data_IF_868059745501
#
_entry.id   IF_868059745501
#
_cell.length_a   1.000
_cell.length_b   1.000
_cell.length_c   1.000
_cell.angle_alpha   90.00
_cell.angle_beta   90.00
_cell.angle_gamma   90.00
#
_symmetry.space_group_name_H-M   'P 1'
#
loop_
_entity.id
_entity.type
_entity.pdbx_description
1 polymer ?
#
# COMPACT_ATOMS: atom_id res chain seq x y z
N UNK A 1 -12.35 13.78 4.37
CA UNK A 1 -12.17 13.91 5.46
C UNK A 1 -10.76 13.12 5.72
N UNK A 2 -10.23 12.11 5.41
CA UNK A 2 -8.96 11.78 5.11
C UNK A 2 -8.17 12.61 4.84
N UNK A 3 -7.81 13.72 3.80
CA UNK A 3 -6.33 14.80 3.69
C UNK A 3 -7.14 15.86 4.56
N UNK A 4 -7.65 15.90 5.25
CA UNK A 4 -8.05 16.96 6.46
C UNK A 4 -7.44 16.74 7.80
N UNK A 5 -7.82 15.02 7.66
CA UNK A 5 -6.70 14.69 8.88
C UNK A 5 -5.44 14.37 9.08
N UNK A 6 -4.85 13.50 7.65
CA UNK A 6 -3.59 13.43 7.69
C UNK A 6 -3.16 15.22 7.40
N UNK A 7 -3.63 15.61 7.07
CA UNK A 7 -3.22 17.33 7.05
C UNK A 7 -2.73 17.96 8.19
N UNK A 8 -3.43 17.97 9.27
CA UNK A 8 -3.58 18.14 10.48
C UNK A 8 -2.19 16.88 11.63
N UNK A 9 -2.81 15.72 11.43
CA UNK A 9 -1.26 14.96 11.41
C UNK A 9 -0.05 15.76 11.34
N UNK A 10 0.10 15.96 9.89
CA UNK A 10 1.37 16.42 9.60
C UNK A 10 1.46 17.55 10.09
N UNK A 11 0.50 18.34 10.15
CA UNK A 11 1.42 19.82 10.35
C UNK A 11 1.90 19.63 11.92
N UNK A 12 1.04 18.68 12.73
CA UNK A 12 1.67 18.63 14.11
C UNK A 12 2.74 18.15 14.24
N UNK A 13 3.18 17.28 13.22
CA UNK A 13 4.17 15.90 13.42
C UNK A 13 5.22 17.31 12.85
N UNK A 14 5.32 18.15 11.57
CA UNK A 14 6.37 18.72 11.69
C UNK A 14 6.55 20.50 12.94
N UNK A 15 5.39 20.44 13.39
CA UNK A 15 5.85 21.49 14.09
C UNK A 15 6.47 20.61 15.57
N UNK A 16 6.26 19.63 15.97
CA UNK A 16 7.17 18.66 16.80
C UNK A 16 8.59 18.84 16.77
N UNK A 17 8.64 18.26 15.12
CA UNK A 17 9.84 17.55 14.78
C UNK A 17 10.83 19.76 14.56
N UNK A 18 10.42 20.23 14.50
CA UNK A 18 10.96 21.57 14.02
C UNK A 18 11.11 22.26 15.37
N UNK A 19 10.19 21.96 16.12
CA UNK A 19 10.49 22.55 17.76
C UNK A 19 12.09 21.33 18.61
N UNK A 20 12.13 20.44 17.89
CA UNK A 20 12.95 19.51 18.76
C UNK A 20 14.50 19.71 17.70
N UNK A 21 14.36 20.23 16.61
CA UNK A 21 15.76 20.57 15.77
C UNK A 21 15.16 19.18 14.42
N UNK A 22 15.03 18.61 14.69
CA UNK A 22 14.72 17.47 13.48
C UNK A 22 14.43 17.89 12.41
N UNK A 23 15.16 18.61 11.39
CA UNK A 23 14.54 19.53 10.33
C UNK A 23 14.26 18.20 9.14
N UNK A 24 14.85 17.09 9.24
CA UNK A 24 15.30 15.93 7.83
C UNK A 24 13.99 15.14 8.39
N UNK A 25 13.58 15.15 8.82
CA UNK A 25 12.06 14.39 9.94
C UNK A 25 10.93 15.17 9.09
N UNK A 26 10.56 16.79 9.61
CA UNK A 26 10.01 17.38 9.33
C UNK A 26 10.21 17.70 7.93
N UNK A 27 10.86 17.62 6.95
CA UNK A 27 11.08 17.45 5.78
C UNK A 27 9.79 16.18 5.08
N UNK A 28 10.62 15.49 5.26
CA UNK A 28 10.08 14.22 5.10
C UNK A 28 8.85 14.22 5.44
N UNK A 29 7.96 14.40 6.34
CA UNK A 29 6.73 14.76 7.18
C UNK A 29 5.80 15.29 5.72
N UNK A 30 6.70 16.48 5.32
CA UNK A 30 6.11 17.51 3.92
C UNK A 30 5.96 16.89 2.85
N UNK A 31 6.81 16.59 2.64
CA UNK A 31 7.03 15.48 1.19
C UNK A 31 6.04 14.28 1.04
N UNK A 32 5.56 13.80 2.17
CA UNK A 32 5.06 12.61 2.36
C UNK A 32 3.63 13.16 1.88
N UNK A 33 2.88 13.77 2.81
CA UNK A 33 1.54 14.56 2.60
C UNK A 33 1.64 15.32 1.79
N UNK A 34 2.40 15.86 0.38
CA UNK A 34 2.07 16.34 -0.93
C UNK A 34 2.42 15.08 -1.88
N UNK A 35 2.88 14.10 -1.60
CA UNK A 35 2.66 12.61 -2.73
C UNK A 35 1.31 11.84 -2.31
N UNK A 36 0.99 12.23 -0.75
CA UNK A 36 -0.38 11.59 -0.67
C UNK A 36 -1.72 12.41 -1.33
N UNK A 37 -1.60 13.51 -0.80
CA UNK A 37 -2.47 14.35 -1.56
C UNK A 37 -2.65 14.56 -3.35
N UNK A 38 -1.34 14.47 -3.96
CA UNK A 38 -1.04 14.49 -5.38
C UNK A 38 -1.70 13.16 -6.23
N UNK A 39 -0.86 12.12 -4.80
CA UNK A 39 -1.35 10.47 -5.94
C UNK A 39 -2.55 10.36 -5.60
N UNK A 40 -2.94 10.56 -4.79
CA UNK A 40 -4.43 9.93 -3.65
C UNK A 40 -5.86 10.81 -3.82
N UNK A 41 -5.40 12.47 -3.28
CA UNK A 41 -6.45 12.98 -3.11
C UNK A 41 -7.06 13.73 -5.05
N UNK A 42 -5.87 14.53 -5.14
CA UNK A 42 -5.80 15.43 -6.52
C UNK A 42 -6.61 14.08 -7.80
N UNK A 43 -5.82 13.14 -7.66
CA UNK A 43 -5.88 12.01 -8.62
C UNK A 43 -7.52 11.18 -8.93
N UNK A 44 -7.91 10.61 -7.30
CA UNK A 44 -9.23 10.48 -7.47
C UNK A 44 -10.09 11.23 -7.37
N UNK A 45 -9.91 12.82 -7.23
CA UNK A 45 -11.30 13.55 -6.91
C UNK A 45 -11.29 14.39 -8.48
N UNK A 46 -10.18 14.04 -9.58
CA UNK A 46 -10.05 14.00 -11.10
C UNK A 46 -11.83 14.30 -11.68
N UNK A 47 -12.84 13.35 -11.16
CA UNK A 47 -13.83 13.55 -11.98
C UNK A 47 -14.96 14.39 -11.30
N UNK A 48 -14.78 14.42 -10.13
CA UNK A 48 -14.90 15.81 -8.92
C UNK A 48 -14.80 17.22 -9.42
N UNK A 49 -13.52 17.83 -10.15
CA UNK A 49 -12.96 18.12 -10.28
C UNK A 49 -13.72 18.83 -11.54
N UNK A 50 -13.47 17.84 -12.42
CA UNK A 50 -14.31 18.23 -14.02
C UNK A 50 -15.44 18.23 -14.51
N UNK A 51 -16.22 17.69 -12.87
CA UNK A 51 -17.88 17.58 -13.15
C UNK A 51 -18.42 19.01 -13.68
N UNK A 52 -19.54 18.82 -14.56
CA UNK A 52 -20.32 20.15 -14.85
C UNK A 52 -20.81 21.03 -13.92
N UNK A 53 -20.89 22.31 -13.88
CA UNK A 53 -21.30 22.95 -12.97
C UNK A 53 -20.67 23.35 -11.80
N UNK A 54 -21.19 24.09 -10.50
CA UNK A 54 -20.23 24.39 -9.31
C UNK A 54 -21.45 23.68 -8.21
N UNK A 55 -21.58 21.99 -8.31
CA UNK A 55 -22.51 21.68 -7.63
C UNK A 55 -21.90 21.62 -5.76
N UNK A 56 -22.14 21.16 -4.69
CA UNK A 56 -21.83 21.45 -3.38
C UNK A 56 -20.48 20.62 -3.15
N UNK A 57 -20.42 19.32 -4.10
CA UNK A 57 -19.58 18.20 -3.98
C UNK A 57 -18.32 18.55 -4.16
N UNK A 58 -18.19 19.55 -5.97
CA UNK A 58 -17.18 20.14 -6.15
C UNK A 58 -16.37 21.03 -5.35
N UNK A 59 -17.68 22.42 -4.95
CA UNK A 59 -17.04 23.34 -4.05
C UNK A 59 -16.11 22.59 -2.61
N UNK A 60 -16.70 21.45 -2.22
CA UNK A 60 -16.33 20.81 -1.32
C UNK A 60 -14.52 20.56 -1.65
N UNK A 61 -14.92 19.81 -2.78
CA UNK A 61 -13.43 19.01 -3.01
C UNK A 61 -12.47 20.21 -3.72
N UNK A 62 -13.13 21.47 -4.12
CA UNK A 62 -11.81 22.65 -4.38
C UNK A 62 -11.29 23.54 -3.10
N UNK A 63 -12.35 23.35 -1.90
CA UNK A 63 -12.33 24.16 -0.55
C UNK A 63 -11.40 23.36 0.14
N UNK A 64 -11.71 21.59 -0.18
CA UNK A 64 -10.09 20.87 0.96
C UNK A 64 -9.21 20.95 -0.07
N UNK A 65 -8.88 21.03 -1.21
CA UNK A 65 -7.69 21.12 -1.70
C UNK A 65 -6.96 22.38 -1.62
N UNK A 66 -7.22 23.56 -2.14
CA UNK A 66 -7.58 24.88 -1.47
C UNK A 66 -6.79 24.93 0.19
N UNK A 67 -7.41 24.67 1.19
CA UNK A 67 -7.11 24.37 2.71
C UNK A 67 -5.89 23.78 2.46
N UNK A 68 -5.52 22.27 1.75
CA UNK A 68 -4.36 21.59 2.30
C UNK A 68 -3.39 22.40 1.31
N UNK A 69 -3.86 22.98 0.63
CA UNK A 69 -2.17 23.73 -0.31
C UNK A 69 -2.06 25.03 0.23
N UNK A 70 -2.87 25.90 0.79
CA UNK A 70 -2.56 26.82 1.70
C UNK A 70 -1.53 26.53 3.11
N UNK A 71 -2.25 26.05 3.79
CA UNK A 71 -1.68 25.05 5.43
C UNK A 71 -0.03 24.35 5.33
N UNK A 72 -0.25 23.64 4.16
CA UNK A 72 1.14 22.73 4.04
C UNK A 72 1.90 24.02 3.10
N UNK A 73 1.74 25.09 2.60
CA UNK A 73 2.90 25.47 2.29
C UNK A 73 3.27 27.00 3.42
N UNK A 74 2.24 26.92 4.05
CA UNK A 74 2.74 28.01 5.49
C UNK A 74 3.13 26.86 5.83
N UNK A 75 3.25 25.51 6.18
CA UNK A 75 4.11 24.72 7.12
C UNK A 75 5.83 24.56 6.64
N UNK A 76 5.63 24.60 5.55
CA UNK A 76 7.11 24.50 4.21
C UNK A 76 7.74 26.02 4.02
N UNK A 77 7.07 26.87 4.72
CA UNK A 77 7.74 27.98 4.13
C UNK A 77 8.94 28.37 4.88
N UNK A 78 9.55 27.63 5.68
CA UNK A 78 10.52 27.83 6.52
C UNK A 78 11.48 27.58 5.72
N UNK A 79 11.30 26.27 5.03
CA UNK A 79 12.26 25.27 4.12
C UNK A 79 12.45 25.42 2.97
N UNK A 80 11.17 25.62 2.00
CA UNK A 80 11.05 26.54 0.60
C UNK A 80 10.44 27.82 0.70
N UNK A 81 11.51 28.65 0.67
CA UNK A 81 10.58 29.81 0.95
C UNK A 81 10.47 30.38 0.11
N UNK A 82 10.94 30.32 -1.27
CA UNK A 82 10.58 30.88 -3.03
C UNK A 82 9.09 30.43 -3.50
N UNK A 83 8.81 29.09 -3.17
CA UNK A 83 7.78 28.05 -3.82
C UNK A 83 6.63 28.59 -3.10
N UNK A 84 7.13 28.91 -1.88
CA UNK A 84 5.49 28.87 -1.11
C UNK A 84 5.48 30.01 -1.28
N UNK A 85 6.09 31.08 -0.89
CA UNK A 85 5.63 32.60 -1.31
C UNK A 85 4.69 32.83 -2.73
N UNK A 86 5.40 31.98 -3.70
CA UNK A 86 4.46 32.40 -5.00
C UNK A 86 3.67 31.56 -5.27
N UNK A 87 3.09 30.48 -4.18
CA UNK A 87 1.50 29.21 -3.91
C UNK A 87 0.63 30.83 -3.21
N UNK A 88 1.23 31.17 -2.27
CA UNK A 88 0.64 32.10 -1.44
C UNK A 88 0.17 33.14 -2.09
N UNK A 89 0.76 33.98 -3.10
CA UNK A 89 0.86 34.74 -3.92
C UNK A 89 -0.67 34.66 -4.56
N UNK A 90 -0.34 33.72 -5.31
CA UNK A 90 -1.56 33.13 -6.68
C UNK A 90 -2.81 32.65 -5.73
N UNK A 91 -2.80 32.01 -4.50
CA UNK A 91 -3.41 31.22 -4.02
C UNK A 91 -4.71 32.31 -3.00
N UNK A 92 -3.78 32.86 -2.56
CA UNK A 92 -4.25 34.00 -0.92
C UNK A 92 -4.57 35.41 -1.82
N UNK A 93 -3.31 35.85 -2.02
CA UNK A 93 -2.85 37.13 -1.93
C UNK A 93 -3.55 38.13 -3.42
N UNK A 94 -4.11 36.75 -4.31
CA UNK A 94 -4.70 37.43 -5.62
C UNK A 94 -5.74 37.72 -5.54
N UNK A 95 -6.70 36.87 -4.83
CA UNK A 95 -8.13 37.01 -3.89
C UNK A 95 -8.47 37.71 -2.87
N UNK A 96 -7.55 37.40 -1.68
CA UNK A 96 -7.71 38.87 -0.73
C UNK A 96 -6.93 39.72 -0.11
N UNK A 97 -6.83 40.76 -0.86
CA UNK A 97 -5.69 41.85 -0.33
C UNK A 97 -5.56 42.23 1.13
N UNK A 98 -6.22 41.86 2.02
CA UNK A 98 -6.50 42.09 3.10
C UNK A 98 -5.55 40.83 3.96
N UNK A 99 -4.88 40.32 3.47
CA UNK A 99 -4.40 39.35 4.13
C UNK A 99 -2.70 39.87 4.66
N UNK A 100 -1.74 39.08 4.98
CA UNK A 100 -0.48 39.46 5.09
C UNK A 100 -0.19 39.66 3.64
N UNK A 101 1.06 40.48 3.43
CA UNK A 101 1.38 40.60 1.79
C UNK A 101 2.55 39.25 2.10
N UNK A 102 3.09 38.66 2.56
CA UNK A 102 3.74 37.47 2.44
C UNK A 102 3.24 36.61 3.26
N UNK A 103 3.82 35.05 2.85
CA UNK A 103 3.56 33.75 3.30
C UNK A 103 4.41 33.92 4.79
N UNK A 104 5.36 34.57 4.88
CA UNK A 104 6.49 34.99 5.85
C UNK A 104 5.92 35.61 6.94
N UNK A 105 5.17 36.25 7.01
CA UNK A 105 4.34 37.00 7.78
C UNK A 105 3.16 36.25 8.20
N UNK A 106 2.51 35.57 8.20
CA UNK A 106 1.91 34.33 8.47
C UNK A 106 2.27 33.75 9.74
N UNK A 107 1.58 33.46 10.52
CA UNK A 107 1.68 32.64 11.84
C UNK A 107 1.55 31.28 11.54
N UNK A 108 2.57 30.04 11.62
CA UNK A 108 2.77 28.71 11.58
C UNK A 108 1.30 28.21 11.85
N UNK A 109 0.97 27.18 10.68
CA UNK A 109 -0.53 26.92 11.13
C UNK A 109 -0.58 26.31 12.00
N UNK A 110 -1.43 26.81 13.23
CA UNK A 110 -2.56 26.08 14.19
C UNK A 110 -2.92 24.04 14.00
N UNK A 111 -2.95 23.14 14.69
CA UNK A 111 -3.38 21.96 14.41
C UNK A 111 -5.02 22.08 15.34
N UNK A 112 -5.53 21.73 14.04
CA UNK A 112 -7.28 21.17 14.51
C UNK A 112 -7.21 19.95 15.00
N UNK A 113 -7.42 19.61 16.66
CA UNK A 113 -6.86 17.77 16.57
C UNK A 113 -8.09 17.33 16.74
N UNK A 114 -9.02 18.10 16.34
CA UNK A 114 -10.83 17.68 16.36
C UNK A 114 -10.79 17.13 14.84
N UNK A 115 -9.74 17.47 13.74
CA UNK A 115 -9.94 16.85 12.46
C UNK A 115 -9.16 15.70 12.14
N UNK A 116 -8.73 15.27 13.08
CA UNK A 116 -7.60 14.31 13.38
C UNK A 116 -8.59 12.93 13.59
N UNK A 117 -8.23 11.76 12.70
CA UNK A 117 -9.25 10.83 12.72
C UNK A 117 -8.05 9.78 12.86
N UNK A 118 -7.22 9.20 13.59
CA UNK A 118 -6.65 8.07 13.56
C UNK A 118 -6.54 7.21 13.01
N UNK A 119 -8.17 6.92 13.02
CA UNK A 119 -8.44 5.30 12.85
C UNK A 119 -8.89 5.31 11.24
N UNK A 120 -9.25 6.49 11.05
CA UNK A 120 -9.81 6.60 9.11
C UNK A 120 -8.00 7.07 8.94
N UNK A 121 -6.92 7.33 9.32
CA UNK A 121 -6.05 7.60 8.61
C UNK A 121 -4.88 5.86 9.01
N UNK A 122 -5.20 4.92 9.73
CA UNK A 122 -4.29 3.81 9.43
C UNK A 122 -4.94 2.74 8.81
N UNK A 123 -6.81 2.86 8.23
CA UNK A 123 -7.42 2.14 7.34
C UNK A 123 -6.92 2.29 6.24
N UNK A 124 -6.84 3.93 5.65
CA UNK A 124 -6.04 4.27 4.50
C UNK A 124 -5.01 3.90 4.32
N UNK A 125 -3.87 3.97 4.93
CA UNK A 125 -2.54 3.46 4.62
C UNK A 125 -2.65 2.33 4.50
N UNK A 126 -3.10 1.38 5.17
CA UNK A 126 -3.66 -0.39 5.16
C UNK A 126 -4.11 -0.30 3.25
N UNK A 127 -5.07 0.34 3.18
CA UNK A 127 -5.58 0.43 1.71
C UNK A 127 -4.14 0.95 0.77
N UNK A 128 -3.43 1.87 0.98
CA UNK A 128 -2.64 2.43 0.20
C UNK A 128 -1.37 1.05 0.30
N UNK A 129 -0.81 0.32 1.01
CA UNK A 129 -0.27 -0.74 1.04
C UNK A 129 -0.58 -1.86 0.27
N UNK A 130 -1.73 -2.29 0.48
CA UNK A 130 -2.08 -2.72 -0.58
C UNK A 130 -2.65 -2.99 -2.09
N UNK A 131 -2.62 -1.17 -2.32
CA UNK A 131 -2.65 -0.73 -3.85
C UNK A 131 -1.61 -1.48 -4.36
N UNK A 132 -0.48 -0.53 -3.48
CA UNK A 132 1.30 -0.83 -4.15
C UNK A 132 1.28 -2.15 -4.40
N UNK A 133 1.32 -3.47 -3.39
CA UNK A 133 1.24 -4.56 -3.72
C UNK A 133 0.56 -5.61 -4.90
N UNK A 134 -0.68 -4.61 -4.63
CA UNK A 134 -1.77 -5.23 -5.58
C UNK A 134 -0.87 -4.90 -7.28
N UNK A 135 -0.27 -3.91 -7.41
CA UNK A 135 0.51 -3.45 -8.49
C UNK A 135 1.58 -4.05 -8.75
N UNK A 136 2.87 -4.13 -7.82
CA UNK A 136 3.78 -5.01 -7.84
C UNK A 136 3.05 -6.66 -8.30
N UNK A 137 2.50 -7.18 -7.90
CA UNK A 137 1.43 -8.41 -8.20
C UNK A 137 1.06 -8.32 -9.57
N UNK A 138 0.13 -7.07 -10.16
CA UNK A 138 0.23 -7.31 -11.61
C UNK A 138 1.49 -6.75 -12.40
N UNK A 139 2.41 -5.90 -12.55
CA UNK A 139 3.76 -6.13 -12.58
C UNK A 139 4.09 -7.56 -12.95
N UNK A 140 4.71 -8.03 -11.92
CA UNK A 140 5.31 -9.80 -11.56
C UNK A 140 4.45 -10.51 -12.92
N UNK A 141 3.34 -10.53 -12.59
CA UNK A 141 2.38 -11.21 -13.63
C UNK A 141 2.10 -11.02 -14.83
N UNK A 142 2.99 -9.64 -15.38
CA UNK A 142 2.67 -8.81 -16.85
C UNK A 142 1.50 -8.45 -16.84
N UNK A 143 0.51 -8.10 -15.94
CA UNK A 143 -0.96 -7.84 -16.62
C UNK A 143 -0.58 -6.35 -16.59
N UNK A 144 -1.56 -5.62 -17.19
CA UNK A 144 -1.65 -4.34 -17.70
C UNK A 144 -2.48 -3.53 -16.82
N UNK A 145 -2.36 -2.50 -16.27
CA UNK A 145 -3.15 -1.84 -15.12
C UNK A 145 -5.10 -1.51 -15.72
N UNK A 146 -4.75 -1.47 -17.26
CA UNK A 146 -6.26 -1.39 -18.10
C UNK A 146 -6.80 -2.80 -18.30
N UNK A 147 -6.28 -4.13 -17.90
CA UNK A 147 -6.92 -5.08 -18.12
C UNK A 147 -7.50 -5.72 -16.84
N UNK A 148 -9.05 -5.60 -16.79
CA UNK A 148 -9.31 -6.18 -15.43
C UNK A 148 -9.21 -7.51 -14.75
N UNK A 149 -8.97 -7.71 -13.13
CA UNK A 149 -8.94 -8.86 -12.89
C UNK A 149 -10.06 -9.58 -12.08
N UNK A 150 -10.65 -10.80 -12.28
CA UNK A 150 -11.64 -10.92 -11.73
C UNK A 150 -11.61 -11.10 -10.49
N UNK A 151 -10.71 -11.28 -9.56
CA UNK A 151 -10.68 -11.59 -8.30
C UNK A 151 -9.28 -11.54 -7.58
N UNK A 152 -9.11 -10.61 -6.14
CA UNK A 152 -8.02 -10.74 -5.77
C UNK A 152 -8.20 -11.27 -4.14
N UNK A 153 -7.02 -11.79 -3.98
CA UNK A 153 -7.15 -12.20 -2.21
C UNK A 153 -6.47 -11.08 -1.32
N UNK A 154 -6.63 -10.91 -0.49
CA UNK A 154 -5.83 -10.37 0.35
C UNK A 154 -6.10 -10.48 1.62
N UNK A 155 -4.83 -11.02 2.68
CA UNK A 155 -4.80 -11.54 3.72
C UNK A 155 -3.88 -9.81 4.51
N UNK A 156 -4.55 -9.31 5.49
CA UNK A 156 -4.51 -8.35 6.04
C UNK A 156 -4.97 -8.68 7.86
N UNK A 157 -4.03 -7.97 8.59
CA UNK A 157 -4.38 -8.07 9.81
C UNK A 157 -5.65 -8.22 10.58
N UNK A 158 -6.44 -6.76 9.72
CA UNK A 158 -7.80 -6.95 10.14
C UNK A 158 -8.50 -6.73 8.59
N UNK A 159 -9.99 -6.84 8.51
CA UNK A 159 -11.04 -7.04 7.50
C UNK A 159 -10.96 -5.67 7.00
N UNK A 160 -10.66 -5.18 6.40
CA UNK A 160 -11.42 -3.65 5.84
C UNK A 160 -12.75 -3.38 5.50
N UNK A 161 -13.53 -2.15 5.98
CA UNK A 161 -14.80 -2.33 5.84
C UNK A 161 -15.00 -2.37 3.95
N UNK A 162 -16.31 -2.12 3.90
CA UNK A 162 -16.85 -2.29 1.81
C UNK A 162 -16.61 -1.47 1.65
N UNK A 163 -16.51 -0.06 1.87
CA UNK A 163 -16.00 1.49 1.68
C UNK A 163 -14.58 1.23 1.04
N UNK A 164 -13.63 0.73 1.52
CA UNK A 164 -12.24 0.52 1.35
C UNK A 164 -12.02 -0.69 0.35
N UNK A 165 -12.63 -1.62 0.39
CA UNK A 165 -12.80 -2.61 -0.38
C UNK A 165 -12.43 -2.00 -1.92
N UNK A 166 -13.70 -1.21 -2.11
CA UNK A 166 -13.98 -0.31 -3.30
C UNK A 166 -12.93 0.26 -3.88
N UNK A 167 -11.88 1.24 -2.62
CA UNK A 167 -11.22 1.89 -2.88
C UNK A 167 -10.44 0.84 -4.04
N UNK A 168 -9.49 -0.05 -3.36
CA UNK A 168 -8.81 -1.24 -3.47
C UNK A 168 -9.08 -1.27 -5.23
N UNK A 169 -10.67 -2.14 -5.29
CA UNK A 169 -11.22 -2.34 -6.61
C UNK A 169 -10.49 -1.45 -7.75
N UNK A 170 -11.31 -0.25 -7.30
CA UNK A 170 -10.90 0.80 -8.40
C UNK A 170 -9.75 1.12 -8.76
N UNK A 171 -8.88 1.32 -7.65
CA UNK A 171 -7.10 1.50 -7.75
C UNK A 171 -6.85 0.65 -8.57
N UNK A 172 -7.12 -1.32 -8.63
CA UNK A 172 -6.48 -2.13 -9.59
C UNK A 172 -6.86 -2.81 -10.46
N UNK A 173 -8.36 -1.86 -10.32
CA UNK A 173 -9.28 -2.36 -11.85
C UNK A 173 -9.87 -3.60 -11.18
N UNK A 174 -9.84 -4.09 -10.11
CA UNK A 174 -10.19 -5.72 -9.58
C UNK A 174 -11.98 -5.71 -9.55
N UNK A 175 -12.81 -6.93 -9.72
CA UNK A 175 -13.95 -6.75 -9.87
C UNK A 175 -14.08 -7.04 -8.25
N UNK A 176 -13.55 -7.95 -7.55
CA UNK A 176 -14.17 -8.39 -6.12
C UNK A 176 -13.02 -8.72 -5.61
N UNK A 177 -12.39 -8.10 -4.26
CA UNK A 177 -11.56 -8.35 -3.46
C UNK A 177 -12.30 -9.33 -2.45
N UNK A 178 -11.15 -9.91 -1.77
CA UNK A 178 -11.70 -11.35 -0.65
C UNK A 178 -10.45 -10.84 0.13
N UNK A 179 -10.92 -11.01 1.45
CA UNK A 179 -10.29 -10.87 2.39
C UNK A 179 -10.23 -12.14 2.82
N UNK A 180 -8.52 -12.70 3.15
CA UNK A 180 -8.47 -14.42 3.49
C UNK A 180 -7.55 -14.61 4.59
N UNK A 181 -7.59 -15.22 5.67
CA UNK A 181 -6.46 -15.83 6.67
C UNK A 181 -5.79 -16.37 6.16
N UNK A 182 -6.40 -17.93 5.16
CA UNK A 182 -5.61 -18.46 4.17
C UNK A 182 -5.32 -18.18 2.63
N UNK A 183 -3.78 -17.82 2.73
CA UNK A 183 -3.43 -17.70 1.51
C UNK A 183 -2.68 -18.90 0.87
N UNK A 184 -2.62 -20.00 1.92
CA UNK A 184 -1.91 -21.28 1.52
C UNK A 184 -2.18 -22.10 0.24
N UNK A 185 -3.71 -21.63 0.03
CA UNK A 185 -4.13 -22.68 -1.12
C UNK A 185 -3.42 -22.09 -2.26
N UNK A 186 -2.89 -20.55 -2.18
CA UNK A 186 -2.65 -20.17 -3.49
C UNK A 186 -0.99 -20.02 -3.43
N UNK A 187 -0.18 -20.50 -2.26
CA UNK A 187 1.21 -20.58 -2.21
C UNK A 187 1.74 -21.60 -1.87
N UNK A 188 2.57 -22.28 -2.33
CA UNK A 188 3.57 -23.46 -2.14
C UNK A 188 4.72 -23.11 -1.71
N UNK A 189 5.72 -23.22 -0.35
CA UNK A 189 6.97 -23.48 -0.15
C UNK A 189 7.53 -24.67 -0.99
N UNK A 190 8.61 -24.47 -1.69
CA UNK A 190 9.57 -25.28 -1.78
C UNK A 190 11.12 -25.15 -0.78
N UNK A 191 12.08 -26.65 -0.74
CA UNK A 191 12.76 -26.29 0.22
C UNK A 191 13.81 -26.48 -0.28
N UNK A 192 15.33 -25.93 -0.30
CA UNK A 192 16.49 -26.54 -1.01
C UNK A 192 17.30 -26.77 0.42
N UNK A 193 18.12 -27.64 0.25
CA UNK A 193 19.62 -27.39 1.47
C UNK A 193 20.46 -26.37 1.40
N UNK A 194 20.39 -25.44 2.01
CA UNK A 194 21.87 -24.35 2.38
C UNK A 194 23.09 -25.28 2.33
N UNK A 195 24.10 -25.20 0.89
CA UNK A 195 25.38 -26.18 1.35
C UNK A 195 26.40 -25.71 2.06
N UNK A 196 26.09 -24.20 2.54
CA UNK A 196 27.14 -24.11 3.20
C UNK A 196 26.73 -24.44 4.56
N UNK A 197 26.05 -24.64 5.12
CA UNK A 197 25.49 -25.00 6.51
C UNK A 197 24.85 -26.40 6.32
N UNK A 198 24.99 -26.65 5.77
CA UNK A 198 24.00 -28.63 5.68
C UNK A 198 24.93 -29.70 5.38
N UNK A 199 26.39 -28.42 4.41
CA UNK A 199 27.33 -29.64 3.60
C UNK A 199 28.17 -30.31 4.99
N UNK A 200 28.86 -29.26 5.92
CA UNK A 200 29.88 -29.85 6.63
C UNK A 200 28.75 -30.47 8.14
N UNK A 201 27.47 -30.21 8.19
CA UNK A 201 26.97 -31.42 9.43
C UNK A 201 26.58 -33.06 8.56
N UNK A 202 26.00 -32.80 7.48
CA UNK A 202 25.52 -33.75 7.05
C UNK A 202 25.78 -34.27 5.91
N UNK A 203 27.22 -34.07 5.32
CA UNK A 203 27.53 -33.99 3.64
C UNK A 203 27.00 -35.49 3.36
N UNK A 204 27.37 -36.52 3.61
CA UNK A 204 27.25 -37.84 3.22
C UNK A 204 25.85 -38.03 3.20
N UNK A 205 24.95 -37.19 3.69
CA UNK A 205 23.24 -37.33 3.29
C UNK A 205 22.53 -36.26 2.47
N UNK A 206 23.47 -36.01 2.08
CA UNK A 206 22.72 -34.26 1.29
C UNK A 206 21.71 -34.73 0.31
N UNK A 207 22.37 -36.06 -0.45
CA UNK A 207 21.61 -36.42 -1.65
C UNK A 207 19.86 -37.11 -1.12
N UNK A 208 20.09 -37.65 0.64
CA UNK A 208 18.57 -38.23 0.93
C UNK A 208 18.01 -36.81 1.08
N UNK A 209 18.56 -35.61 2.03
CA UNK A 209 18.12 -34.63 2.24
C UNK A 209 17.55 -33.99 1.03
N UNK A 210 18.27 -33.83 0.16
CA UNK A 210 17.71 -33.01 -1.38
C UNK A 210 16.27 -33.85 -1.54
N UNK A 211 16.20 -34.97 -1.85
CA UNK A 211 15.09 -35.94 -2.56
C UNK A 211 14.13 -35.77 -1.32
N UNK A 212 14.25 -35.81 -0.24
CA UNK A 212 13.00 -35.56 1.37
C UNK A 212 12.77 -34.26 1.45
N UNK A 213 13.36 -33.08 0.79
CA UNK A 213 12.94 -31.79 0.69
C UNK A 213 11.60 -31.53 -0.45
N UNK A 214 12.31 -32.18 -1.17
CA UNK A 214 11.75 -32.11 -2.54
C UNK A 214 10.15 -32.70 -2.29
N UNK A 215 9.88 -33.89 -2.07
CA UNK A 215 8.44 -35.03 -1.59
C UNK A 215 7.83 -33.99 -0.87
N UNK A 216 8.21 -33.13 0.31
CA UNK A 216 7.76 -32.63 0.82
C UNK A 216 6.37 -31.88 0.78
N UNK A 217 5.52 -31.64 1.23
CA UNK A 217 4.44 -30.86 1.04
C UNK A 217 4.92 -29.45 1.93
N UNK A 218 4.84 -28.48 0.96
CA UNK A 218 5.63 -27.37 1.45
C UNK A 218 5.12 -26.49 1.83
N UNK A 219 3.47 -26.86 2.71
CA UNK A 219 2.85 -25.70 3.24
C UNK A 219 2.91 -26.42 4.48
N UNK A 220 2.58 -28.09 4.54
CA UNK A 220 2.87 -28.30 5.90
C UNK A 220 4.35 -28.54 6.53
N UNK A 221 5.20 -28.27 5.69
CA UNK A 221 6.62 -28.46 6.31
C UNK A 221 6.80 -26.95 6.65
N UNK A 222 6.39 -26.16 5.76
CA UNK A 222 6.62 -24.27 6.58
C UNK A 222 5.67 -24.12 7.78
N UNK A 223 5.01 -24.74 7.91
CA UNK A 223 4.02 -25.00 9.50
C UNK A 223 5.14 -25.36 10.61
N UNK A 224 5.41 -26.85 10.10
CA UNK A 224 5.99 -27.86 11.03
C UNK A 224 7.13 -26.47 11.11
N UNK A 225 8.08 -26.32 10.65
CA UNK A 225 9.15 -24.91 10.99
C UNK A 225 8.44 -23.94 11.55
N UNK A 226 7.56 -23.50 11.65
CA UNK A 226 7.45 -21.87 12.51
C UNK A 226 6.64 -22.73 13.80
N UNK A 227 6.20 -23.53 13.87
CA UNK A 227 5.95 -23.75 15.19
C UNK A 227 7.03 -24.84 15.99
N UNK A 228 7.45 -25.58 15.44
CA UNK A 228 8.53 -26.42 16.02
C UNK A 228 10.59 -25.86 16.08
N UNK A 229 10.21 -25.10 14.91
CA UNK A 229 11.80 -23.92 14.65
C UNK A 229 12.71 -25.18 13.77
N UNK A 230 12.29 -26.15 13.55
CA UNK A 230 13.62 -27.33 12.56
C UNK A 230 12.25 -28.30 11.91
N UNK A 231 13.06 -29.07 11.21
CA UNK A 231 12.44 -30.19 10.01
C UNK A 231 13.38 -31.30 10.31
N UNK A 232 12.65 -32.54 10.88
CA UNK A 232 13.39 -33.66 11.39
C UNK A 232 13.03 -34.90 10.87
N UNK A 233 14.20 -35.25 10.10
CA UNK A 233 14.10 -36.29 8.83
C UNK A 233 14.94 -37.44 9.71
N UNK A 234 14.91 -38.61 9.31
CA UNK A 234 15.42 -40.03 9.77
C UNK A 234 16.19 -40.71 8.84
N UNK A 235 17.23 -40.69 8.21
CA UNK A 235 17.76 -42.24 7.17
C UNK A 235 18.58 -42.40 7.81
N UNK A 236 18.63 -43.92 7.96
CA UNK A 236 19.45 -44.72 7.79
C UNK A 236 19.68 -45.19 9.73
N UNK A 237 18.77 -44.57 10.27
CA UNK A 237 19.00 -44.38 11.64
C UNK A 237 19.88 -43.24 12.52
N UNK A 238 20.41 -42.22 11.18
CA UNK A 238 20.87 -41.31 11.82
C UNK A 238 19.47 -39.59 11.22
N UNK A 239 19.60 -39.55 12.70
CA UNK A 239 18.78 -38.07 12.67
C UNK A 239 19.42 -36.88 12.54
N UNK A 240 18.77 -36.33 11.62
CA UNK A 240 18.90 -35.10 10.52
C UNK A 240 17.63 -33.58 10.93
N UNK A 241 18.29 -33.22 11.86
CA UNK A 241 17.73 -31.46 11.96
C UNK A 241 18.02 -30.49 11.63
N UNK A 242 17.09 -30.04 10.36
CA UNK A 242 17.46 -28.86 9.32
C UNK A 242 16.83 -27.56 10.43
N UNK A 243 17.53 -26.74 10.89
CA UNK A 243 16.69 -25.27 11.27
C UNK A 243 16.46 -24.27 10.06
N UNK A 244 15.16 -23.31 10.12
CA UNK A 244 15.69 -22.18 8.92
C UNK A 244 17.17 -21.73 8.29
N UNK A 245 17.65 -22.00 9.18
CA UNK A 245 19.11 -21.21 8.60
C UNK A 245 19.51 -22.15 7.70
N UNK A 246 19.61 -23.48 7.85
CA UNK A 246 19.71 -24.76 6.77
C UNK A 246 19.12 -25.25 5.68
N UNK A 247 17.88 -24.24 5.64
CA UNK A 247 17.40 -24.02 4.61
C UNK A 247 17.40 -22.89 3.57
N UNK A 248 17.51 -22.96 2.15
CA UNK A 248 16.81 -22.24 1.26
C UNK A 248 15.31 -22.45 1.29
N UNK A 249 14.61 -21.42 1.61
CA UNK A 249 12.95 -21.52 1.13
C UNK A 249 12.45 -20.61 0.12
N UNK A 250 12.04 -21.08 -1.25
CA UNK A 250 11.90 -20.79 -2.05
C UNK A 250 10.01 -20.61 -2.24
N UNK A 251 9.65 -19.72 -2.52
CA UNK A 251 7.66 -19.00 -2.72
C UNK A 251 7.93 -19.68 -4.28
N UNK A 252 7.56 -20.77 -4.34
CA UNK A 252 6.52 -21.15 -5.68
C UNK A 252 5.20 -20.58 -5.50
N UNK A 253 4.12 -19.87 -6.67
CA UNK A 253 3.03 -19.48 -6.84
C UNK A 253 2.68 -20.77 -7.46
N UNK A 254 1.41 -21.29 -6.83
CA UNK A 254 -0.01 -21.98 -7.81
C UNK A 254 -0.13 -21.60 -8.93
N UNK A 255 -0.04 -22.32 -10.09
CA UNK A 255 -0.16 -21.85 -11.75
C UNK A 255 -1.50 -21.23 -11.70
N UNK A 256 -1.51 -20.36 -12.23
CA UNK A 256 -2.58 -19.21 -12.46
C UNK A 256 -2.59 -18.21 -11.32
N UNK A 257 -2.19 -18.07 -9.66
CA UNK A 257 -1.64 -17.08 -9.44
C UNK A 257 -0.56 -16.37 -9.16
N UNK A 258 -0.68 -15.64 -9.06
CA UNK A 258 0.88 -14.45 -8.24
C UNK A 258 0.58 -13.60 -7.25
N UNK A 259 1.61 -13.64 -6.39
CA UNK A 259 1.33 -13.09 -4.93
C UNK A 259 2.42 -12.41 -4.54
N UNK A 260 2.31 -10.87 -3.61
CA UNK A 260 3.58 -10.14 -3.48
C UNK A 260 2.99 -10.10 -1.90
N UNK A 261 4.04 -9.99 -1.28
CA UNK A 261 4.25 -10.15 0.53
C UNK A 261 4.88 -9.34 0.74
N UNK A 262 4.51 -8.34 2.32
CA UNK A 262 5.40 -7.79 2.68
C UNK A 262 5.19 -8.15 4.26
N UNK A 263 5.45 -7.69 5.16
CA UNK A 263 5.68 -8.53 6.71
C UNK A 263 4.20 -8.48 7.15
N UNK A 264 3.26 -7.54 6.83
CA UNK A 264 1.89 -7.49 7.76
C UNK A 264 0.50 -7.97 6.57
N UNK A 265 0.67 -7.95 5.40
CA UNK A 265 0.05 -8.05 4.05
C UNK A 265 0.37 -8.67 3.28
N UNK A 266 -0.49 -9.79 2.81
CA UNK A 266 0.01 -10.41 1.49
C UNK A 266 -1.16 -10.24 0.31
N UNK A 267 -0.95 -10.42 -0.71
CA UNK A 267 -2.02 -9.81 -1.89
C UNK A 267 -1.67 -10.96 -2.82
N UNK A 268 -2.70 -11.48 -3.36
CA UNK A 268 -2.81 -12.33 -4.57
C UNK A 268 -3.76 -12.51 -5.49
N UNK A 269 -3.19 -12.16 -6.67
CA UNK A 269 -3.45 -12.14 -8.12
C UNK A 269 -4.18 -13.21 -8.68
N UNK A 270 -5.04 -13.78 -9.13
CA UNK A 270 -5.61 -14.50 -10.50
C UNK A 270 -5.61 -13.74 -11.30
N UNK A 271 -4.76 -14.26 -12.01
CA UNK A 271 -4.79 -13.79 -13.35
C UNK A 271 -5.02 -14.76 -14.35
N UNK A 272 -6.37 -14.50 -15.19
CA UNK A 272 -6.54 -15.78 -16.61
C UNK A 272 -5.82 -15.40 -17.45
N UNK A 273 -5.48 -16.79 -18.33
CA UNK A 273 -4.44 -16.26 -19.88
C UNK A 273 -5.48 -16.62 -20.51
N UNK A 274 -7.13 -16.70 -20.48
CA UNK A 274 -8.05 -16.40 -21.57
C UNK A 274 -8.18 -15.21 -21.60
N UNK A 275 -7.40 -14.52 -22.55
CA UNK A 275 -7.54 -13.44 -23.09
C UNK A 275 -8.66 -12.92 -24.51
N UNK A 276 -9.69 -13.42 -24.17
CA UNK A 276 -10.76 -13.34 -25.53
C UNK A 276 -11.85 -12.75 -24.81
N UNK A 277 -11.99 -12.74 -24.11
CA UNK A 277 -13.87 -12.15 -23.84
C UNK A 277 -13.92 -11.04 -22.49
N UNK A 278 -13.03 -10.51 -22.20
CA UNK A 278 -13.85 -9.38 -21.42
C UNK A 278 -13.11 -7.76 -21.78
N UNK A 279 -12.50 -7.35 -22.64
CA UNK A 279 -11.91 -6.43 -23.45
C UNK A 279 -13.27 -5.06 -23.62
N UNK A 280 -14.28 -5.36 -23.21
CA UNK A 280 -15.41 -4.40 -23.34
C UNK A 280 -16.68 -3.98 -22.61
N UNK A 281 -16.71 -4.74 -21.38
CA UNK A 281 -18.18 -4.29 -20.40
C UNK A 281 -18.36 -3.76 -19.10
N UNK A 282 -16.89 -3.20 -18.74
CA UNK A 282 -16.30 -2.52 -17.63
C UNK A 282 -16.73 -1.55 -17.66
N UNK A 283 -16.20 -0.71 -18.43
CA UNK A 283 -16.09 0.62 -19.00
C UNK A 283 -17.98 1.68 -18.74
N UNK A 284 -18.65 0.86 -19.46
CA UNK A 284 -19.54 1.35 -19.90
C UNK A 284 -20.66 0.89 -18.93
N UNK A 285 -20.52 -0.01 -17.58
CA UNK A 285 -21.56 -0.55 -16.74
C UNK A 285 -21.48 0.75 -15.62
N UNK A 286 -20.19 0.99 -15.33
CA UNK A 286 -19.59 2.03 -14.10
C UNK A 286 -20.47 3.41 -14.07
N UNK A 287 -20.78 3.90 -15.37
CA UNK A 287 -21.14 4.99 -16.30
C UNK A 287 -22.68 5.59 -16.20
N UNK A 288 -23.17 4.17 -16.06
CA UNK A 288 -24.89 3.88 -15.68
C UNK A 288 -25.04 3.56 -14.40
N UNK A 289 -24.47 3.64 -13.36
CA UNK A 289 -24.84 3.18 -11.98
C UNK A 289 -24.38 4.71 -11.23
N UNK A 290 -23.80 5.60 -11.76
CA UNK A 290 -23.72 6.61 -10.65
C UNK A 290 -24.76 7.64 -11.23
N UNK A 291 -25.57 7.68 -11.80
CA UNK A 291 -26.64 8.54 -12.71
C UNK A 291 -28.15 8.32 -12.05
N UNK A 292 -28.49 7.69 -11.04
CA UNK A 292 -29.34 7.62 -10.14
C UNK A 292 -28.97 8.38 -8.89
#
# INVERSE_FOLDING_TARGET
KWLLSKLNSTVKAVDDDLANYRIPEAARALQEFVDDMSNWYVRRSRERFWAKGMEQDKINAYMTLYTALVTISKAAAPMIPFMTEEIYQNLVRSIDKTAPESIHLCDFPAVDEAHIDSELEAKMDEVLKIVVMGRAARNTANIKNRQPIAKMFVKAPEKLPEFYQEIIEDELNVKSVEFTDDVRSFTSYTFKPQLKTVGPKYGKQLGNIKKALAELDGNAAMDTLNEKGALTFNFDGNEVVLTKDDLLIDMAQTEGYVSEADNTVTVVTRYNTDTGASRGRLLTARSSARSR
#
